data_IF_477332852761
#
_entry.id   IF_477332852761
#
_cell.length_a   1.000
_cell.length_b   1.000
_cell.length_c   1.000
_cell.angle_alpha   90.00
_cell.angle_beta   90.00
_cell.angle_gamma   90.00
#
_symmetry.space_group_name_H-M   'P 1'
#
loop_
_entity.id
_entity.type
_entity.pdbx_description
1 polymer ?
#
# COMPACT_ATOMS: atom_id res chain seq x y z
N UNK A 1 -10.48 3.20 -23.81
CA UNK A 1 -10.57 4.73 -22.60
C UNK A 1 -9.47 4.24 -21.85
N UNK A 2 -8.53 5.49 -22.36
CA UNK A 2 -7.56 5.16 -21.62
C UNK A 2 -7.65 6.40 -20.51
N UNK A 3 -7.37 6.17 -19.40
CA UNK A 3 -7.23 7.09 -17.82
C UNK A 3 -5.70 7.29 -17.70
N UNK A 4 -5.47 8.64 -17.89
CA UNK A 4 -4.12 9.06 -17.72
C UNK A 4 -4.31 9.68 -16.24
N UNK A 5 -3.14 8.97 -15.54
CA UNK A 5 -2.35 9.19 -14.11
C UNK A 5 -2.06 10.69 -14.23
N UNK A 6 -2.56 11.28 -13.44
CA UNK A 6 -1.71 12.66 -12.99
C UNK A 6 -1.44 12.72 -11.76
N UNK A 7 -0.25 12.87 -10.88
CA UNK A 7 0.43 12.98 -10.21
C UNK A 7 0.07 13.18 -8.69
N UNK A 8 -0.04 12.42 -7.68
CA UNK A 8 0.29 12.65 -6.45
C UNK A 8 -0.77 13.89 -5.55
N UNK A 9 -1.81 13.54 -4.93
CA UNK A 9 -2.25 14.06 -3.94
C UNK A 9 -2.55 13.22 -2.87
N UNK A 10 -2.55 13.14 -1.41
CA UNK A 10 -2.72 13.01 -0.89
C UNK A 10 -4.66 13.72 -0.54
N UNK A 11 -5.26 13.77 -1.01
CA UNK A 11 -6.45 14.63 -1.20
C UNK A 11 -8.17 13.75 -1.00
N UNK A 12 -9.06 14.42 -0.44
CA UNK A 12 -10.08 13.97 -0.53
C UNK A 12 -10.88 13.69 -1.65
N UNK A 13 -11.49 12.39 -1.46
CA UNK A 13 -12.31 12.14 -2.16
C UNK A 13 -13.43 11.51 -1.77
N UNK A 14 -14.79 11.73 -2.67
CA UNK A 14 -16.28 11.60 -1.50
C UNK A 14 -17.30 10.84 -2.83
N UNK A 15 -17.49 9.87 -2.34
CA UNK A 15 -19.13 9.52 -3.68
C UNK A 15 -20.43 9.25 -2.91
N UNK A 16 -21.13 9.24 -4.00
CA UNK A 16 -23.21 8.82 -3.43
C UNK A 16 -23.38 7.60 -4.88
N UNK A 17 -24.25 6.80 -3.93
CA UNK A 17 -24.97 5.36 -4.31
C UNK A 17 -26.27 5.13 -4.66
N UNK A 18 -26.86 4.59 -5.56
CA UNK A 18 -26.92 4.92 -7.71
C UNK A 18 -27.85 5.69 -7.90
N UNK A 19 -27.47 5.94 -9.14
CA UNK A 19 -25.93 5.98 -9.91
C UNK A 19 -24.82 6.84 -9.71
N UNK A 20 -23.83 6.29 -9.41
CA UNK A 20 -23.01 6.79 -8.39
C UNK A 20 -21.82 7.91 -8.84
N UNK A 21 -21.73 8.98 -8.21
CA UNK A 21 -20.90 9.76 -8.73
C UNK A 21 -19.85 9.80 -7.59
N UNK A 22 -18.81 10.47 -8.44
CA UNK A 22 -17.24 10.32 -7.61
C UNK A 22 -16.78 12.14 -7.62
N UNK A 23 -16.64 12.55 -6.34
CA UNK A 23 -16.04 14.16 -6.64
C UNK A 23 -15.01 14.21 -5.95
N UNK A 24 -13.79 14.77 -7.12
CA UNK A 24 -12.62 15.02 -6.91
C UNK A 24 -11.73 16.38 -6.73
N UNK A 25 -10.51 16.48 -5.74
CA UNK A 25 -10.41 17.48 -5.18
C UNK A 25 -9.96 18.49 -5.95
N UNK A 26 -9.45 18.39 -7.75
CA UNK A 26 -9.44 19.20 -8.45
C UNK A 26 -10.97 20.07 -8.76
N UNK A 27 -11.98 19.76 -8.19
CA UNK A 27 -13.27 19.76 -9.12
C UNK A 27 -14.34 19.09 -9.64
N UNK A 28 -13.07 18.30 -10.32
CA UNK A 28 -13.78 17.25 -11.31
C UNK A 28 -15.00 16.31 -10.51
N UNK A 29 -15.64 15.82 -11.48
CA UNK A 29 -16.61 14.93 -11.30
C UNK A 29 -17.00 13.63 -11.98
N UNK A 30 -16.96 12.00 -11.43
CA UNK A 30 -17.13 11.06 -12.68
C UNK A 30 -18.21 10.40 -12.23
N UNK A 31 -19.30 9.76 -13.49
CA UNK A 31 -20.13 8.83 -12.91
C UNK A 31 -20.18 7.36 -13.58
N UNK A 32 -20.72 6.86 -12.55
CA UNK A 32 -20.54 5.77 -13.02
C UNK A 32 -21.63 4.86 -12.00
N UNK A 33 -21.74 3.12 -12.48
CA UNK A 33 -22.32 2.47 -11.88
C UNK A 33 -21.83 1.47 -10.38
N UNK A 34 -20.34 1.43 -10.39
CA UNK A 34 -19.91 0.73 -9.58
C UNK A 34 -18.88 1.40 -9.00
N UNK A 35 -18.26 1.22 -7.95
CA UNK A 35 -17.20 2.77 -7.29
C UNK A 35 -16.98 1.77 -6.40
N UNK A 36 -15.34 1.41 -6.47
CA UNK A 36 -14.33 0.48 -6.26
C UNK A 36 -13.35 1.51 -5.41
N UNK A 37 -13.35 1.69 -4.06
CA UNK A 37 -12.59 2.39 -3.29
C UNK A 37 -10.89 1.58 -2.90
N UNK A 38 -9.92 2.03 -3.71
CA UNK A 38 -8.99 1.51 -4.04
C UNK A 38 -7.70 1.92 -3.37
N UNK A 39 -8.10 3.35 -2.43
CA UNK A 39 -7.19 4.33 -1.81
C UNK A 39 -5.98 3.81 -0.50
N UNK A 40 -6.27 2.31 -0.38
CA UNK A 40 -5.86 2.19 0.87
C UNK A 40 -5.96 2.16 2.17
N UNK A 41 -4.98 1.83 2.97
CA UNK A 41 -5.05 1.98 4.73
C UNK A 41 -5.50 3.57 4.59
N UNK A 42 -5.21 4.53 4.02
CA UNK A 42 -5.24 5.81 4.03
C UNK A 42 -6.67 6.36 3.77
N UNK A 43 -7.74 5.25 3.90
CA UNK A 43 -8.84 5.51 2.57
C UNK A 43 -9.67 6.56 2.63
N UNK A 44 -9.87 7.46 1.70
CA UNK A 44 -11.15 8.57 2.81
C UNK A 44 -12.43 8.18 2.22
N UNK A 45 -13.02 7.38 1.57
CA UNK A 45 -14.08 6.42 1.48
C UNK A 45 -14.33 5.76 1.96
N UNK A 46 -13.15 4.86 3.04
CA UNK A 46 -13.78 4.08 4.22
C UNK A 46 -14.41 4.88 5.20
N UNK A 47 -14.19 5.79 5.96
CA UNK A 47 -14.95 6.74 6.46
C UNK A 47 -16.58 6.99 6.25
N UNK A 48 -16.83 6.96 5.02
CA UNK A 48 -18.09 7.61 4.23
C UNK A 48 -18.99 6.14 4.46
N UNK A 49 -18.42 5.10 3.71
CA UNK A 49 -19.15 3.80 3.47
C UNK A 49 -19.41 2.51 4.58
N UNK A 50 -17.82 2.96 5.04
CA UNK A 50 -17.80 1.83 6.34
C UNK A 50 -17.30 2.64 7.55
N UNK A 51 -17.75 3.34 8.44
CA UNK A 51 -17.89 3.93 9.29
C UNK A 51 -17.54 2.97 10.94
N UNK A 52 -17.33 1.88 10.86
CA UNK A 52 -17.11 1.13 11.65
C UNK A 52 -15.72 0.27 11.68
N UNK A 53 -15.32 0.17 10.31
CA UNK A 53 -14.04 -0.21 9.90
C UNK A 53 -13.31 0.82 10.40
N UNK A 54 -12.53 0.72 11.04
CA UNK A 54 -11.43 1.28 12.04
C UNK A 54 -9.71 0.62 11.47
N UNK A 55 -8.58 1.47 11.55
CA UNK A 55 -7.78 1.39 11.37
C UNK A 55 -7.11 1.16 12.71
N UNK A 56 -6.33 0.15 12.92
CA UNK A 56 -5.68 -0.56 14.15
C UNK A 56 -4.01 -0.44 14.10
N UNK A 57 -3.39 -0.39 15.00
CA UNK A 57 -1.95 -0.12 14.83
C UNK A 57 -1.71 -1.77 15.43
N UNK A 58 -0.77 -2.50 15.05
CA UNK A 58 -0.31 -3.77 15.10
C UNK A 58 0.46 -3.63 16.11
N UNK A 59 0.76 -2.75 16.53
CA UNK A 59 1.80 -2.93 17.53
C UNK A 59 3.26 -3.33 17.39
N UNK A 60 3.67 -3.40 15.60
CA UNK A 60 4.76 -3.78 14.81
C UNK A 60 5.31 -2.63 14.44
N UNK A 61 6.87 -2.32 14.55
CA UNK A 61 7.22 -1.34 13.62
C UNK A 61 7.93 -2.30 12.62
N UNK A 62 8.33 -2.07 11.22
CA UNK A 62 8.98 -2.74 10.20
C UNK A 62 10.24 -2.18 9.53
N UNK A 63 11.58 -2.28 10.30
CA UNK A 63 12.38 -1.70 9.06
C UNK A 63 12.77 -2.89 8.29
N UNK A 64 12.80 -2.40 6.81
CA UNK A 64 12.92 -2.92 5.60
C UNK A 64 14.20 -2.05 4.85
N UNK A 65 15.01 -3.08 4.12
CA UNK A 65 16.17 -2.33 3.48
C UNK A 65 16.14 -3.41 2.04
N UNK A 66 16.58 -2.98 1.19
CA UNK A 66 16.80 -3.93 -0.14
C UNK A 66 18.24 -3.16 -0.43
N UNK A 67 18.76 -4.66 -0.71
CA UNK A 67 20.67 -4.42 -1.04
C UNK A 67 20.83 -5.40 -2.54
N UNK A 68 21.24 -5.14 -3.17
CA UNK A 68 22.02 -5.31 -4.23
C UNK A 68 22.63 -6.72 -4.15
N UNK A 69 21.94 -7.83 -4.77
CA UNK A 69 23.04 -9.11 -4.28
C UNK A 69 24.37 -9.42 -5.16
N UNK A 70 25.16 -8.48 -4.45
CA UNK A 70 26.65 -9.18 -5.95
C UNK A 70 27.30 -10.22 -5.25
N UNK A 71 27.83 -10.41 -5.98
CA UNK A 71 29.03 -11.87 -5.95
C UNK A 71 29.21 -11.95 -4.97
N UNK A 72 30.05 -10.87 -4.15
CA UNK A 72 30.78 -10.92 -2.94
C UNK A 72 29.66 -11.17 -1.65
N UNK A 73 29.06 -9.98 -2.00
CA UNK A 73 27.49 -10.70 -0.66
C UNK A 73 26.83 -11.72 -0.76
N UNK A 74 26.68 -12.37 -2.05
CA UNK A 74 26.10 -13.80 -2.05
C UNK A 74 27.56 -14.73 -1.81
N UNK A 75 28.57 -14.55 -1.68
CA UNK A 75 29.67 -15.42 -0.93
C UNK A 75 29.45 -15.13 0.63
N UNK A 76 29.46 -14.18 1.11
CA UNK A 76 29.48 -13.91 2.30
C UNK A 76 27.31 -14.14 3.49
N UNK A 77 26.80 -14.41 2.38
CA UNK A 77 25.60 -14.88 3.50
C UNK A 77 25.34 -16.31 3.37
N UNK A 78 24.94 -16.81 4.26
CA UNK A 78 24.57 -18.36 4.89
C UNK A 78 24.04 -18.76 3.50
N UNK A 79 24.13 -20.02 2.92
CA UNK A 79 23.33 -20.90 1.85
C UNK A 79 21.99 -20.19 2.11
N UNK A 80 21.56 -21.08 3.12
CA UNK A 80 20.10 -20.83 3.86
C UNK A 80 19.29 -19.77 2.94
N UNK A 81 20.21 -18.82 3.07
CA UNK A 81 19.18 -17.28 2.73
C UNK A 81 19.25 -17.05 0.97
N UNK A 82 20.19 -17.62 0.43
CA UNK A 82 20.10 -17.46 -1.00
C UNK A 82 19.93 -18.21 -1.50
N UNK A 83 19.41 -19.94 -0.79
CA UNK A 83 18.77 -21.14 -1.64
C UNK A 83 17.41 -20.52 -2.89
N UNK A 84 16.82 -19.69 -2.93
CA UNK A 84 15.54 -19.66 -4.00
C UNK A 84 16.29 -18.71 -4.99
N UNK A 85 15.92 -19.15 -6.24
CA UNK A 85 16.29 -18.97 -7.80
C UNK A 85 16.01 -17.28 -7.58
N UNK A 86 17.02 -16.89 -8.15
CA UNK A 86 16.67 -15.25 -8.83
C UNK A 86 15.24 -14.93 -9.30
N UNK A 87 14.40 -14.22 -8.45
CA UNK A 87 13.51 -13.86 -8.87
C UNK A 87 13.59 -12.63 -9.53
N UNK A 88 13.74 -12.22 -10.51
CA UNK A 88 13.64 -10.99 -11.48
C UNK A 88 12.79 -9.85 -10.29
N UNK A 89 13.36 -9.31 -9.38
CA UNK A 89 12.74 -8.86 -8.75
C UNK A 89 13.27 -8.48 -7.58
N UNK A 90 12.51 -7.24 -6.15
CA UNK A 90 13.24 -7.45 -4.95
C UNK A 90 12.84 -8.46 -4.12
N UNK A 91 13.68 -9.14 -3.82
CA UNK A 91 13.12 -9.92 -2.45
C UNK A 91 12.86 -9.11 -1.08
N UNK A 92 11.65 -9.48 -0.80
CA UNK A 92 11.15 -8.94 0.52
C UNK A 92 11.17 -9.91 1.39
N UNK A 93 12.30 -10.42 1.99
CA UNK A 93 12.70 -10.73 3.36
C UNK A 93 12.17 -10.27 4.29
N UNK A 94 11.72 -11.13 5.53
CA UNK A 94 10.79 -10.12 6.52
C UNK A 94 11.89 -11.07 7.59
N UNK A 95 13.07 -10.49 8.47
CA UNK A 95 13.70 -11.25 9.40
C UNK A 95 13.59 -10.09 10.39
N UNK A 96 12.53 -10.04 11.07
CA UNK A 96 12.75 -8.72 12.45
C UNK A 96 11.40 -8.52 13.12
N UNK A 97 10.99 -9.39 14.59
CA UNK A 97 10.03 -8.67 15.43
C UNK A 97 10.41 -8.15 16.53
N UNK A 98 10.64 -7.08 15.93
CA UNK A 98 11.16 -5.76 17.04
C UNK A 98 9.55 -5.70 17.82
N UNK A 99 9.46 -6.11 19.63
CA UNK A 99 8.17 -5.57 20.16
C UNK A 99 8.67 -4.56 20.54
N UNK A 100 8.10 -3.34 20.29
CA UNK A 100 8.11 -2.11 20.38
C UNK A 100 7.24 -1.84 21.97
N UNK A 101 7.92 -2.08 23.10
CA UNK A 101 7.51 -1.98 24.14
C UNK A 101 6.73 -0.64 24.22
N UNK A 102 5.18 0.39 24.21
CA UNK A 102 5.25 1.95 24.23
C UNK A 102 4.35 1.66 25.48
N UNK A 103 4.84 2.93 26.42
CA UNK A 103 4.30 2.80 27.84
C UNK A 103 3.05 3.00 27.78
#
# INVERSE_FOLDING_TARGET
MAWTRSSSSTGGVSATIPPGTAFFEDGGTAHGTVLVAADGVGSVIRPQRLPHARVVDSGTRLIYGRVPLTPRLRSELPTANCSRPPVDGCVKSFSGRSPVGIP
#
